data_IF_655621570675
#
_entry.id   IF_655621570675
#
_cell.length_a   1.000
_cell.length_b   1.000
_cell.length_c   1.000
_cell.angle_alpha   90.00
_cell.angle_beta   90.00
_cell.angle_gamma   90.00
#
_symmetry.space_group_name_H-M   'P 1'
#
loop_
_entity.id
_entity.type
_entity.pdbx_description
1 polymer ?
#
# COMPACT_ATOMS: atom_id res chain seq x y z
N UNK A 1 33.49 -25.03 23.99
CA UNK A 1 33.37 -25.57 22.61
C UNK A 1 33.06 -27.14 22.20
N UNK A 2 32.88 -28.11 23.05
CA UNK A 2 32.55 -29.31 22.55
C UNK A 2 31.31 -29.52 22.96
N UNK A 3 30.24 -28.65 23.82
CA UNK A 3 29.32 -28.47 24.16
C UNK A 3 27.75 -28.04 22.64
N UNK A 4 28.49 -27.24 22.32
CA UNK A 4 27.78 -26.57 21.62
C UNK A 4 27.56 -27.28 19.96
N UNK A 5 28.84 -28.16 19.55
CA UNK A 5 28.30 -29.22 18.32
C UNK A 5 27.83 -30.48 18.49
N UNK A 6 27.56 -30.76 20.15
CA UNK A 6 26.34 -31.96 20.13
C UNK A 6 24.93 -31.62 20.45
N UNK A 7 24.99 -30.42 20.89
CA UNK A 7 23.26 -30.08 20.36
C UNK A 7 23.03 -29.54 19.33
N UNK A 8 23.73 -29.48 18.22
CA UNK A 8 23.75 -29.12 17.33
C UNK A 8 23.26 -30.68 15.96
N UNK A 9 24.15 -31.46 16.35
CA UNK A 9 24.14 -32.86 15.98
C UNK A 9 22.48 -33.37 16.10
N UNK A 10 21.85 -32.92 17.80
CA UNK A 10 20.53 -33.68 18.13
C UNK A 10 19.41 -33.03 17.50
N UNK A 11 19.61 -31.58 17.03
CA UNK A 11 19.27 -30.68 16.42
C UNK A 11 18.41 -31.67 14.98
N UNK A 12 19.71 -31.96 14.38
CA UNK A 12 19.79 -32.49 12.89
C UNK A 12 19.24 -33.95 12.87
N UNK A 13 19.39 -34.83 14.10
CA UNK A 13 18.83 -35.83 14.25
C UNK A 13 17.38 -35.91 14.74
N UNK A 14 16.91 -35.09 15.54
CA UNK A 14 15.72 -34.99 15.74
C UNK A 14 14.38 -35.10 14.60
N UNK A 15 15.01 -34.13 13.39
CA UNK A 15 14.30 -33.46 12.32
C UNK A 15 14.31 -34.49 11.01
N UNK A 16 15.28 -35.56 11.60
CA UNK A 16 15.49 -36.63 10.74
C UNK A 16 14.52 -38.07 10.87
N UNK A 17 13.92 -37.87 12.16
CA UNK A 17 12.54 -38.48 12.32
C UNK A 17 11.05 -38.56 12.20
N UNK A 18 10.87 -37.80 12.02
CA UNK A 18 9.70 -36.93 12.00
C UNK A 18 8.99 -36.72 10.37
N UNK A 19 9.76 -37.42 9.48
CA UNK A 19 9.34 -37.71 8.09
C UNK A 19 8.39 -39.28 7.96
N UNK A 20 7.22 -39.16 8.79
CA UNK A 20 6.52 -40.59 8.13
C UNK A 20 5.17 -40.55 8.82
N UNK A 21 4.25 -40.34 7.74
CA UNK A 21 3.04 -41.36 7.43
C UNK A 21 2.47 -40.81 6.27
N UNK A 22 2.88 -40.76 5.04
CA UNK A 22 1.74 -40.65 3.75
C UNK A 22 1.29 -42.54 4.22
N UNK A 23 -0.54 -41.92 4.08
CA UNK A 23 -0.91 -43.37 3.35
C UNK A 23 -0.59 -43.92 2.15
N UNK A 24 -0.44 -45.36 2.25
CA UNK A 24 0.50 -45.90 1.24
C UNK A 24 2.07 -45.97 1.39
N UNK A 25 2.21 -46.62 2.49
CA UNK A 25 3.61 -47.53 2.15
C UNK A 25 5.16 -47.47 1.04
N UNK A 26 5.23 -46.23 0.27
CA UNK A 26 5.93 -45.92 -0.39
C UNK A 26 6.32 -44.57 0.23
N UNK A 27 7.91 -44.39 0.87
CA UNK A 27 8.39 -43.40 0.79
C UNK A 27 8.38 -42.11 -0.19
N UNK A 28 8.24 -41.48 -0.53
CA UNK A 28 8.15 -40.63 -1.89
C UNK A 28 10.13 -40.09 -1.65
N UNK A 29 10.84 -40.61 -3.13
CA UNK A 29 11.87 -40.46 -2.98
C UNK A 29 12.56 -38.62 -2.06
N UNK A 30 13.38 -38.70 -1.63
CA UNK A 30 13.95 -37.46 -0.73
C UNK A 30 14.30 -36.78 -2.04
N UNK A 31 13.90 -35.00 -2.27
CA UNK A 31 14.61 -35.20 -3.17
C UNK A 31 15.99 -34.06 -2.32
N UNK A 32 17.04 -34.50 -3.05
CA UNK A 32 18.46 -34.11 -2.88
C UNK A 32 18.86 -32.70 -3.19
N UNK A 33 20.28 -32.67 -2.23
CA UNK A 33 20.69 -31.04 -2.75
C UNK A 33 21.33 -31.38 -4.21
N UNK A 34 21.89 -32.43 -4.97
CA UNK A 34 21.71 -32.66 -6.41
C UNK A 34 20.27 -31.85 -7.22
N UNK A 35 19.44 -32.60 -6.45
CA UNK A 35 17.90 -32.88 -7.43
C UNK A 35 18.08 -31.20 -7.41
N UNK A 36 17.97 -29.93 -6.60
CA UNK A 36 17.91 -28.67 -6.26
C UNK A 36 18.65 -27.81 -6.98
N UNK A 37 20.04 -28.34 -7.20
CA UNK A 37 21.36 -27.93 -7.47
C UNK A 37 20.86 -27.84 -9.45
N UNK A 38 20.46 -29.00 -9.96
CA UNK A 38 20.01 -29.25 -11.18
C UNK A 38 18.88 -28.96 -11.88
N UNK A 39 17.98 -28.43 -10.46
CA UNK A 39 16.74 -28.02 -11.01
C UNK A 39 17.13 -26.10 -11.27
N UNK A 40 17.81 -25.73 -10.27
CA UNK A 40 17.72 -23.87 -10.28
C UNK A 40 18.75 -23.86 -11.36
N UNK A 41 19.91 -24.56 -11.74
CA UNK A 41 20.77 -24.38 -12.65
C UNK A 41 19.88 -24.25 -13.96
N UNK A 42 18.76 -25.80 -14.08
CA UNK A 42 17.76 -25.45 -15.57
C UNK A 42 17.43 -24.00 -15.70
N UNK A 43 16.45 -23.96 -14.65
CA UNK A 43 15.76 -22.90 -14.31
C UNK A 43 16.38 -21.69 -14.67
N UNK A 44 17.20 -21.23 -14.12
CA UNK A 44 18.26 -19.80 -14.60
C UNK A 44 19.16 -19.95 -15.80
N UNK A 45 19.28 -21.08 -16.55
CA UNK A 45 19.78 -21.12 -17.73
C UNK A 45 19.53 -19.66 -18.25
N UNK A 46 20.83 -19.04 -18.55
CA UNK A 46 21.01 -18.05 -19.47
C UNK A 46 20.54 -16.45 -18.80
N UNK A 47 20.30 -16.63 -17.79
CA UNK A 47 20.01 -16.09 -16.42
C UNK A 47 21.33 -14.82 -16.77
N UNK A 48 21.79 -13.12 -16.70
CA UNK A 48 22.77 -12.71 -17.19
C UNK A 48 23.09 -12.24 -15.56
N UNK A 49 21.85 -11.95 -14.41
CA UNK A 49 22.16 -11.27 -13.17
C UNK A 49 21.34 -11.68 -12.66
N UNK A 50 21.71 -11.71 -11.26
CA UNK A 50 20.68 -12.02 -10.05
C UNK A 50 19.40 -11.93 -9.95
N UNK A 51 18.89 -10.50 -10.59
CA UNK A 51 17.34 -10.21 -10.65
C UNK A 51 16.74 -11.08 -11.54
N UNK A 52 17.66 -11.63 -12.94
CA UNK A 52 17.56 -12.53 -13.87
C UNK A 52 16.58 -13.91 -13.02
N UNK A 53 17.92 -14.08 -12.47
CA UNK A 53 17.52 -15.54 -11.65
C UNK A 53 16.49 -15.61 -11.19
N UNK A 54 16.20 -14.47 -10.02
CA UNK A 54 15.04 -14.64 -9.04
C UNK A 54 13.39 -14.47 -9.95
N UNK A 55 13.89 -13.59 -11.18
CA UNK A 55 12.63 -13.58 -12.22
C UNK A 55 12.59 -14.96 -12.68
N UNK A 56 13.15 -16.15 -13.30
CA UNK A 56 13.29 -17.13 -13.69
C UNK A 56 12.63 -18.21 -12.66
N UNK A 57 13.00 -18.33 -11.20
CA UNK A 57 12.49 -18.68 -10.29
C UNK A 57 11.53 -18.35 -9.99
N UNK A 58 11.05 -17.67 -9.96
CA UNK A 58 9.79 -16.77 -9.33
C UNK A 58 8.89 -17.34 -10.73
N UNK A 59 8.92 -17.34 -11.72
CA UNK A 59 7.96 -17.82 -13.35
C UNK A 59 7.78 -19.13 -13.19
N UNK A 60 9.10 -19.91 -12.96
CA UNK A 60 8.70 -21.21 -12.71
C UNK A 60 8.20 -22.11 -11.48
N UNK A 61 8.19 -21.17 -10.05
CA UNK A 61 7.06 -21.68 -9.04
C UNK A 61 5.78 -21.08 -9.36
N UNK A 62 5.20 -20.18 -10.03
CA UNK A 62 3.94 -19.59 -9.92
C UNK A 62 3.27 -20.43 -11.37
N UNK A 63 4.04 -20.61 -12.30
CA UNK A 63 3.65 -21.92 -13.07
C UNK A 63 3.62 -23.46 -13.07
N UNK A 64 4.31 -23.81 -11.90
CA UNK A 64 4.24 -25.48 -11.54
C UNK A 64 3.84 -25.62 -10.62
N UNK A 65 3.60 -25.05 -9.33
CA UNK A 65 3.27 -24.95 -8.31
C UNK A 65 2.36 -24.76 -7.76
N UNK A 66 1.08 -25.13 -7.25
CA UNK A 66 -0.22 -24.87 -6.56
C UNK A 66 -0.33 -24.15 -5.27
N UNK A 67 -0.92 -23.00 -5.16
CA UNK A 67 -0.73 -22.42 -3.77
C UNK A 67 -1.78 -23.24 -3.31
N UNK A 68 -1.96 -23.64 -1.97
CA UNK A 68 -2.90 -24.25 -0.91
C UNK A 68 -2.45 -23.79 0.73
N UNK A 69 -2.87 -22.89 1.15
CA UNK A 69 -2.53 -22.45 2.17
C UNK A 69 -2.99 -23.66 3.71
N UNK A 70 -3.71 -24.69 3.09
CA UNK A 70 -4.10 -25.51 3.85
C UNK A 70 -3.29 -27.10 3.95
N UNK A 71 -2.70 -26.94 2.99
CA UNK A 71 -1.76 -28.38 2.16
C UNK A 71 -0.84 -28.78 3.46
N UNK A 72 -0.11 -29.54 3.70
CA UNK A 72 1.18 -29.91 4.33
C UNK A 72 2.45 -29.24 3.22
N UNK A 73 2.04 -28.87 2.34
CA UNK A 73 3.47 -28.76 1.62
C UNK A 73 4.29 -27.30 2.37
N UNK A 74 4.69 -27.16 3.41
CA UNK A 74 5.02 -26.26 4.02
C UNK A 74 6.85 -26.51 3.95
N UNK A 75 8.07 -27.10 3.32
CA UNK A 75 9.11 -27.56 3.19
C UNK A 75 9.38 -27.57 1.25
N UNK A 76 10.35 -27.03 0.69
CA UNK A 76 10.69 -27.10 -0.18
C UNK A 76 10.32 -28.54 -0.76
N UNK A 77 10.67 -29.44 0.02
CA UNK A 77 10.67 -30.77 -0.81
C UNK A 77 9.40 -31.55 -1.25
N UNK A 78 8.48 -30.95 0.26
CA UNK A 78 7.02 -31.71 -0.05
C UNK A 78 6.47 -30.69 -1.10
N UNK A 79 7.08 -29.48 -1.07
CA UNK A 79 6.17 -28.20 -1.90
C UNK A 79 6.62 -28.80 -3.62
N UNK A 80 7.88 -29.28 -4.12
CA UNK A 80 8.20 -30.05 -4.97
C UNK A 80 7.60 -30.84 -5.57
N UNK A 81 7.18 -32.20 -4.34
CA UNK A 81 6.50 -33.40 -4.80
C UNK A 81 5.50 -33.14 -4.86
N UNK A 82 4.52 -32.76 -4.07
CA UNK A 82 3.21 -32.53 -4.08
C UNK A 82 2.67 -31.35 -5.50
N UNK A 83 3.57 -30.54 -6.27
CA UNK A 83 3.15 -29.53 -6.89
C UNK A 83 2.15 -28.79 -6.46
N UNK A 84 2.09 -28.81 -4.84
CA UNK A 84 1.14 -27.58 -3.88
C UNK A 84 2.18 -27.18 -2.80
N UNK A 85 1.96 -26.06 -2.34
CA UNK A 85 2.70 -25.86 -1.35
C UNK A 85 1.52 -24.52 -0.59
N UNK A 86 2.32 -24.30 0.68
CA UNK A 86 1.54 -23.01 1.54
C UNK A 86 2.52 -22.01 0.97
N UNK A 87 2.36 -20.98 1.46
CA UNK A 87 3.70 -19.57 1.57
C UNK A 87 4.55 -20.25 1.82
N UNK A 88 4.78 -21.01 3.08
CA UNK A 88 6.56 -21.13 3.30
C UNK A 88 6.48 -22.16 2.34
N UNK A 89 6.24 -23.09 1.84
CA UNK A 89 6.59 -24.20 1.42
C UNK A 89 7.17 -22.99 -0.18
N UNK A 90 6.70 -22.01 -0.68
CA UNK A 90 6.67 -21.61 -2.01
C UNK A 90 8.27 -20.70 -1.62
N UNK A 91 8.79 -20.14 -0.15
CA UNK A 91 9.26 -19.22 0.12
C UNK A 91 10.68 -20.23 0.83
N UNK A 92 10.35 -21.33 1.00
CA UNK A 92 11.31 -21.96 1.51
C UNK A 92 11.99 -22.54 -0.12
N UNK A 93 11.34 -22.96 -0.90
CA UNK A 93 11.41 -23.30 -2.23
C UNK A 93 12.34 -22.81 -2.79
N UNK A 94 12.00 -21.04 -3.06
CA UNK A 94 12.47 -19.85 -3.59
C UNK A 94 13.93 -19.44 -3.02
N UNK A 95 13.70 -19.77 -1.27
CA UNK A 95 15.23 -19.33 -1.11
C UNK A 95 16.64 -20.80 -0.83
N UNK A 96 16.19 -21.93 -1.53
CA UNK A 96 17.40 -22.75 -1.80
C UNK A 96 17.84 -22.76 -3.33
N UNK A 97 16.70 -22.59 -3.89
CA UNK A 97 16.80 -22.11 -5.41
C UNK A 97 17.74 -20.73 -5.60
N UNK A 98 17.46 -19.75 -5.23
CA UNK A 98 18.03 -18.62 -5.27
C UNK A 98 19.63 -18.77 -4.49
N UNK A 99 19.63 -19.19 -3.70
CA UNK A 99 21.18 -19.08 -2.55
C UNK A 99 21.94 -20.20 -3.58
N UNK A 100 21.84 -21.32 -4.33
CA UNK A 100 22.54 -22.44 -5.17
C UNK A 100 22.88 -21.73 -6.26
N UNK A 101 21.98 -20.60 -6.68
CA UNK A 101 22.18 -19.80 -8.08
C UNK A 101 23.78 -18.65 -7.60
N UNK A 102 23.37 -18.78 -6.09
CA UNK A 102 24.28 -17.51 -5.80
C UNK A 102 23.69 -16.08 -5.58
N UNK A 103 22.56 -16.19 -5.71
CA UNK A 103 21.94 -14.86 -4.96
C UNK A 103 21.32 -14.83 -3.20
N UNK A 104 21.96 -14.26 -2.74
CA UNK A 104 20.96 -13.86 -1.29
C UNK A 104 19.99 -13.89 -1.08
N UNK A 105 18.87 -14.65 -0.21
CA UNK A 105 17.96 -14.37 0.19
C UNK A 105 17.61 -14.11 1.67
N UNK A 106 16.29 -13.73 2.25
CA UNK A 106 15.90 -13.92 3.26
C UNK A 106 14.25 -14.61 3.42
N UNK A 107 13.93 -14.96 3.76
CA UNK A 107 12.47 -15.29 4.61
C UNK A 107 12.06 -14.54 5.01
N UNK A 108 11.07 -13.73 4.81
CA UNK A 108 10.02 -12.71 5.42
C UNK A 108 8.98 -13.09 6.14
N UNK A 109 8.59 -13.47 7.83
CA UNK A 109 7.42 -14.15 8.10
C UNK A 109 6.68 -12.71 8.45
N UNK A 110 5.24 -12.73 8.26
CA UNK A 110 3.96 -11.99 8.62
C UNK A 110 3.09 -12.06 8.54
N UNK A 111 1.77 -11.12 8.75
CA UNK A 111 0.81 -10.74 8.44
C UNK A 111 0.37 -10.43 7.06
N UNK A 112 -0.56 -11.42 6.66
CA UNK A 112 -0.95 -10.96 4.83
C UNK A 112 -2.77 -10.40 5.30
N UNK A 113 -3.34 -9.34 4.60
CA UNK A 113 -4.40 -8.96 4.42
C UNK A 113 -5.17 -8.67 2.90
N UNK A 114 -6.17 -9.06 2.79
CA UNK A 114 -6.76 -8.95 1.33
C UNK A 114 -8.33 -7.86 1.71
N UNK A 115 -9.02 -7.87 0.90
CA UNK A 115 -10.42 -7.16 1.42
C UNK A 115 -11.16 -7.61 2.22
N UNK A 116 -11.23 -8.79 2.48
CA UNK A 116 -11.67 -9.76 3.32
C UNK A 116 -11.37 -9.58 4.25
N UNK A 117 -9.92 -9.09 4.49
CA UNK A 117 -9.50 -8.85 5.90
C UNK A 117 -8.03 -9.66 6.16
N UNK A 118 -7.96 -9.96 7.69
CA UNK A 118 -6.09 -10.86 8.07
C UNK A 118 -6.68 -12.00 7.50
N UNK A 119 -6.05 -12.47 7.12
CA UNK A 119 -5.62 -14.00 6.93
C UNK A 119 -5.31 -14.79 8.23
N UNK A 120 -5.94 -15.51 8.33
CA UNK A 120 -5.81 -16.34 9.63
C UNK A 120 -4.30 -16.60 10.18
N UNK A 121 -3.83 -17.19 8.84
CA UNK A 121 -2.58 -18.06 9.01
C UNK A 121 -1.69 -17.13 8.66
N UNK A 122 -0.20 -17.16 9.56
CA UNK A 122 1.20 -16.77 9.02
C UNK A 122 1.55 -16.63 8.01
N UNK A 123 1.86 -15.41 6.97
CA UNK A 123 2.02 -15.80 5.72
C UNK A 123 3.55 -15.28 5.45
N UNK A 124 4.10 -16.06 4.58
CA UNK A 124 5.91 -16.04 4.30
C UNK A 124 5.58 -15.31 2.79
N UNK A 125 7.34 -14.87 3.14
CA UNK A 125 7.49 -14.07 1.33
C UNK A 125 9.11 -13.74 1.32
N UNK A 126 9.89 -13.23 0.10
CA UNK A 126 10.82 -13.13 -0.06
C UNK A 126 11.81 -11.76 -0.05
N UNK A 127 12.55 -11.95 0.95
CA UNK A 127 13.55 -10.69 0.37
C UNK A 127 14.51 -10.97 -0.76
N UNK A 128 14.82 -11.18 -1.30
CA UNK A 128 16.38 -11.02 -2.53
C UNK A 128 17.06 -9.92 -2.60
N UNK A 129 18.21 -10.51 -2.39
CA UNK A 129 19.69 -9.24 -2.44
C UNK A 129 20.02 -9.39 -4.05
N UNK A 130 19.85 -8.15 -5.28
CA UNK A 130 20.06 -8.37 -6.32
C UNK A 130 21.14 -6.86 -6.93
N UNK A 131 21.89 -7.00 -5.71
CA UNK A 131 22.89 -5.92 -5.87
C UNK A 131 22.21 -4.53 -5.53
N UNK A 132 21.11 -4.19 -5.47
CA UNK A 132 20.25 -3.10 -5.64
C UNK A 132 20.87 -2.41 -3.84
N UNK A 133 20.71 -0.92 -3.38
CA UNK A 133 19.81 -0.37 -2.12
C UNK A 133 19.21 -1.13 -1.30
N UNK A 134 17.90 -1.48 -1.71
CA UNK A 134 17.55 -2.65 -0.95
C UNK A 134 17.08 -3.82 -1.29
N UNK A 135 16.60 -4.50 -1.01
CA UNK A 135 16.52 -6.51 -1.84
C UNK A 135 15.27 -6.05 -2.49
N UNK A 136 15.32 -7.02 -3.41
CA UNK A 136 13.71 -7.20 -4.09
C UNK A 136 12.49 -7.93 -3.09
N UNK A 137 11.31 -7.42 -3.16
CA UNK A 137 10.24 -8.35 -2.38
C UNK A 137 9.82 -9.02 -3.44
N UNK A 138 9.19 -10.64 -2.77
CA UNK A 138 8.69 -11.73 -3.51
C UNK A 138 7.83 -12.30 -3.18
N UNK A 139 6.75 -12.46 -3.48
CA UNK A 139 5.26 -13.13 -3.56
C UNK A 139 5.15 -14.83 -4.83
N UNK A 140 5.64 -15.35 -4.43
CA UNK A 140 5.64 -16.44 -5.61
C UNK A 140 4.33 -17.03 -5.08
N UNK A 141 3.51 -17.46 -4.10
CA UNK A 141 2.69 -17.45 -3.52
C UNK A 141 1.40 -17.40 -3.80
N UNK A 142 1.17 -15.83 -3.99
CA UNK A 142 0.32 -14.81 -4.40
C UNK A 142 0.04 -14.70 -5.65
N UNK A 143 1.48 -14.52 -5.94
CA UNK A 143 1.97 -14.76 -7.87
C UNK A 143 1.69 -15.81 -8.83
N UNK A 144 0.73 -17.29 -8.05
CA UNK A 144 0.77 -18.44 -8.83
C UNK A 144 -0.62 -18.06 -9.11
N UNK A 145 -1.62 -17.34 -8.32
CA UNK A 145 -3.04 -17.57 -8.73
C UNK A 145 -4.03 -16.82 -7.60
N UNK A 146 -5.40 -17.29 -7.76
CA UNK A 146 -6.13 -16.88 -6.68
C UNK A 146 -7.34 -17.55 -6.30
N UNK A 147 -7.73 -17.67 -5.26
CA UNK A 147 -8.87 -18.26 -4.72
C UNK A 147 -10.56 -17.93 -5.38
N UNK A 148 -11.02 -18.90 -6.11
CA UNK A 148 -12.37 -18.78 -6.81
C UNK A 148 -13.32 -20.06 -5.56
N UNK A 149 -14.41 -19.24 -4.73
CA UNK A 149 -15.17 -19.78 -4.15
C UNK A 149 -14.50 -21.19 -3.29
N UNK A 150 -13.54 -21.13 -2.69
CA UNK A 150 -12.17 -21.86 -2.14
C UNK A 150 -11.45 -23.13 -3.02
N UNK A 151 -11.87 -22.35 -4.48
CA UNK A 151 -10.89 -23.33 -5.67
C UNK A 151 -10.00 -22.09 -5.99
N UNK A 152 -8.53 -22.50 -5.57
CA UNK A 152 -7.24 -22.10 -6.38
C UNK A 152 -7.58 -21.96 -8.26
N UNK A 153 -7.51 -20.98 -8.46
CA UNK A 153 -7.61 -20.42 -9.90
C UNK A 153 -5.89 -20.33 -10.06
N UNK A 154 -5.32 -21.06 -11.09
CA UNK A 154 -4.20 -20.48 -11.77
C UNK A 154 -4.16 -19.12 -12.48
N UNK A 155 -3.76 -18.33 -11.84
CA UNK A 155 -3.37 -16.90 -12.76
C UNK A 155 -2.39 -16.37 -12.66
N UNK A 156 -1.20 -17.13 -12.93
CA UNK A 156 0.26 -16.10 -12.96
C UNK A 156 0.62 -14.79 -13.58
N UNK A 157 1.07 -14.16 -12.20
CA UNK A 157 1.34 -12.25 -12.56
C UNK A 157 2.44 -12.31 -12.17
N UNK A 158 2.92 -10.76 -12.62
CA UNK A 158 4.08 -10.30 -12.65
C UNK A 158 4.06 -9.14 -11.18
N UNK A 159 2.54 -8.61 -10.88
CA UNK A 159 2.69 -7.75 -9.78
C UNK A 159 3.46 -8.17 -8.56
N UNK A 160 3.57 -9.41 -8.05
CA UNK A 160 4.24 -10.01 -6.46
C UNK A 160 5.71 -10.23 -7.06
N UNK A 161 5.97 -9.61 -7.43
CA UNK A 161 7.32 -9.90 -8.17
C UNK A 161 8.23 -9.17 -8.14
N UNK A 162 9.18 -8.19 -7.57
CA UNK A 162 9.70 -6.75 -7.46
C UNK A 162 8.53 -5.81 -6.54
N UNK A 163 8.34 -6.16 -6.03
CA UNK A 163 6.83 -5.27 -5.75
C UNK A 163 7.87 -4.06 -4.30
N UNK A 164 7.10 -2.87 -5.20
CA UNK A 164 7.81 -1.64 -4.35
C UNK A 164 7.31 -1.59 -3.00
N UNK A 165 7.91 -1.51 -2.09
CA UNK A 165 7.91 -1.55 -0.58
C UNK A 165 6.51 -1.02 0.12
N UNK A 166 6.36 0.23 -0.69
CA UNK A 166 5.15 1.34 0.02
C UNK A 166 4.00 0.50 -0.97
N UNK A 167 4.16 -0.43 -1.67
CA UNK A 167 2.89 -1.07 -2.55
C UNK A 167 2.63 -2.18 -1.61
N UNK A 168 3.62 -2.57 -1.27
CA UNK A 168 3.41 -4.13 -0.58
C UNK A 168 2.86 -4.13 0.84
N UNK A 169 3.39 -3.31 1.50
CA UNK A 169 3.09 -2.70 3.04
C UNK A 169 1.32 -2.39 3.41
N UNK A 170 0.66 -2.46 2.39
CA UNK A 170 -0.40 -2.79 1.81
C UNK A 170 -1.62 -3.82 2.28
N UNK A 171 -1.06 -4.56 2.02
CA UNK A 171 -0.98 -6.41 2.60
C UNK A 171 -0.29 -7.27 3.23
N UNK A 172 0.68 -6.90 3.27
CA UNK A 172 1.83 -7.37 3.87
C UNK A 172 2.86 -6.75 5.32
N UNK A 173 2.46 -7.16 6.14
CA UNK A 173 2.82 -6.67 7.44
C UNK A 173 3.83 -7.29 7.90
N UNK A 174 5.70 -7.68 7.73
CA UNK A 174 6.40 -8.37 8.52
C UNK A 174 6.56 -8.36 9.94
N UNK A 175 7.05 -9.68 10.74
CA UNK A 175 7.32 -9.26 11.98
C UNK A 175 8.29 -8.82 12.25
N UNK A 176 9.35 -8.34 11.60
CA UNK A 176 10.43 -7.41 11.77
C UNK A 176 10.11 -6.53 11.08
N UNK A 177 10.08 -5.45 11.78
CA UNK A 177 9.85 -3.96 11.18
C UNK A 177 11.30 -3.64 9.74
N UNK A 178 12.32 -3.77 9.81
CA UNK A 178 13.60 -4.04 8.95
C UNK A 178 12.74 -4.80 8.06
N UNK A 179 12.02 -5.23 7.46
CA UNK A 179 11.86 -6.15 6.27
C UNK A 179 10.82 -5.04 5.54
N UNK A 180 10.29 -4.14 5.93
CA UNK A 180 9.28 -2.92 5.48
C UNK A 180 10.02 -2.09 4.17
N UNK A 181 11.19 -2.03 4.44
CA UNK A 181 11.79 -0.94 3.61
C UNK A 181 10.92 0.40 3.01
N UNK A 182 10.17 0.52 3.85
CA UNK A 182 9.88 2.05 3.97
C UNK A 182 10.25 2.97 4.56
N UNK A 183 10.15 4.03 4.39
CA UNK A 183 10.74 5.29 4.76
C UNK A 183 10.56 5.64 6.61
N UNK A 184 9.21 5.17 6.71
CA UNK A 184 8.53 5.61 7.99
C UNK A 184 7.97 4.04 8.55
N UNK A 185 8.52 3.40 9.61
CA UNK A 185 7.97 2.10 9.53
C UNK A 185 6.46 2.21 9.61
N UNK A 186 5.63 1.52 9.66
CA UNK A 186 4.24 1.39 10.02
C UNK A 186 3.93 0.32 11.05
N UNK A 187 3.22 0.56 11.94
CA UNK A 187 3.13 -0.18 12.95
C UNK A 187 1.93 -0.97 12.95
N UNK A 188 1.72 -2.31 13.52
CA UNK A 188 0.75 -3.12 13.11
C UNK A 188 -0.59 -2.41 13.43
N UNK A 189 -0.85 -2.13 14.17
CA UNK A 189 -2.18 -1.04 14.51
C UNK A 189 -2.55 -0.13 13.42
N UNK A 190 -1.71 0.43 12.62
CA UNK A 190 -1.56 1.24 11.37
C UNK A 190 -2.09 0.34 10.43
N UNK A 191 -0.96 -0.83 10.36
CA UNK A 191 -1.52 -1.68 9.25
C UNK A 191 -2.61 -2.06 8.92
N UNK A 192 -3.50 -2.49 9.99
CA UNK A 192 -4.51 -2.74 10.32
C UNK A 192 -5.95 -1.90 9.94
N UNK A 193 -5.91 -0.48 10.23
CA UNK A 193 -6.05 0.07 9.54
C UNK A 193 -6.40 0.54 7.80
N UNK A 194 -5.36 0.22 7.57
CA UNK A 194 -5.10 0.50 6.02
C UNK A 194 -5.86 -0.39 5.25
N UNK A 195 -6.91 0.28 4.22
CA UNK A 195 -7.22 -0.57 2.97
C UNK A 195 -6.13 -1.78 2.44
N UNK A 196 -6.08 -2.65 2.30
CA UNK A 196 -5.82 -3.89 1.11
C UNK A 196 -5.74 -3.84 0.14
N UNK A 197 -4.56 -2.69 -0.71
CA UNK A 197 -4.56 -2.70 -2.32
C UNK A 197 -3.15 -3.44 -1.95
N UNK A 198 -3.81 -4.42 -3.31
CA UNK A 198 -2.90 -4.93 -4.25
C UNK A 198 -1.99 -4.45 -5.25
N UNK A 199 -0.81 -4.60 -4.83
CA UNK A 199 0.29 -4.04 -6.02
C UNK A 199 0.11 -3.38 -7.42
N UNK A 200 -1.03 -4.16 -8.43
CA UNK A 200 -1.35 -3.85 -9.15
C UNK A 200 -2.21 -2.68 -9.05
N UNK A 201 -3.18 -2.18 -8.21
CA UNK A 201 -4.14 -1.13 -7.90
C UNK A 201 -3.31 0.07 -8.54
N UNK A 202 -2.02 0.30 -8.18
CA UNK A 202 -1.11 1.49 -8.08
C UNK A 202 -0.98 2.36 -9.31
N UNK A 203 -1.57 1.38 -10.29
CA UNK A 203 -1.04 1.50 -11.79
C UNK A 203 -1.78 2.95 -12.50
N UNK A 204 -2.99 3.88 -11.74
CA UNK A 204 -3.51 4.81 -11.86
C UNK A 204 -3.05 6.61 -11.67
N UNK A 205 -1.67 5.72 -11.63
CA UNK A 205 -0.52 7.20 -11.35
C UNK A 205 -0.38 7.71 -9.36
N UNK A 206 -1.36 6.87 -8.91
CA UNK A 206 -1.63 7.00 -7.63
C UNK A 206 0.23 6.39 -7.24
N UNK A 207 1.36 7.56 -6.41
CA UNK A 207 2.25 7.28 -6.04
C UNK A 207 2.14 6.60 -4.07
N UNK A 208 2.22 5.34 -4.01
CA UNK A 208 2.14 4.08 -2.84
C UNK A 208 2.51 4.65 -1.52
N UNK A 209 4.09 5.76 -1.75
CA UNK A 209 4.10 6.41 -0.95
C UNK A 209 3.50 7.51 -0.06
N UNK A 210 2.79 8.46 -1.03
CA UNK A 210 1.72 9.56 -0.86
C UNK A 210 0.47 9.37 -0.37
N UNK A 211 -0.27 7.42 -1.22
CA UNK A 211 -1.05 7.32 -0.69
C UNK A 211 -1.34 6.27 0.80
N UNK A 212 0.30 5.78 1.13
CA UNK A 212 0.18 5.52 2.19
C UNK A 212 0.86 6.42 3.68
N UNK A 213 1.40 7.83 3.33
CA UNK A 213 1.17 8.94 3.97
C UNK A 213 -0.37 9.25 4.44
N UNK A 214 -0.59 9.52 3.49
CA UNK A 214 -2.26 9.94 3.44
C UNK A 214 -3.30 9.23 4.43
N UNK A 215 -2.63 7.92 4.04
CA UNK A 215 -3.79 6.74 4.85
C UNK A 215 -3.53 6.68 6.04
N UNK A 216 -2.25 6.69 6.24
CA UNK A 216 -2.02 6.48 8.21
C UNK A 216 -2.39 8.13 8.71
N UNK A 217 -2.16 9.22 8.27
CA UNK A 217 -2.72 10.57 8.83
C UNK A 217 -4.30 10.64 8.40
N UNK A 218 -5.04 10.03 8.03
CA UNK A 218 -6.53 9.50 8.47
C UNK A 218 -6.92 10.75 7.51
N UNK A 219 -6.28 11.23 6.22
CA UNK A 219 -6.51 12.07 5.21
C UNK A 219 -6.73 11.32 3.41
N UNK A 220 -6.53 10.26 3.33
CA UNK A 220 -7.01 9.49 2.01
C UNK A 220 -8.26 9.06 2.78
N UNK A 221 -9.39 9.44 1.42
CA UNK A 221 -10.68 8.62 1.63
C UNK A 221 -10.79 7.74 0.16
N UNK A 222 -10.71 6.44 0.43
CA UNK A 222 -10.80 5.41 -0.60
C UNK A 222 -12.31 5.41 -1.08
N UNK A 223 -12.59 4.76 -2.20
CA UNK A 223 -13.97 4.25 -2.63
C UNK A 223 -14.55 2.78 -1.90
N UNK A 224 -15.69 3.20 -2.28
CA UNK A 224 -17.09 2.67 -1.26
C UNK A 224 -16.36 0.68 -2.21
N UNK A 225 -16.14 -0.26 -1.26
CA UNK A 225 -15.74 -1.58 -1.52
C UNK A 225 -17.06 -2.62 -1.15
N UNK A 226 -17.52 -2.78 -2.38
CA UNK A 226 -18.46 -3.94 -1.31
C UNK A 226 -18.33 -5.21 -1.56
N UNK A 227 -18.79 -6.05 -0.40
CA UNK A 227 -18.51 -7.16 -0.60
C UNK A 227 -19.25 -8.11 -1.73
N UNK A 228 -18.47 -9.45 -1.71
CA UNK A 228 -19.06 -10.21 -2.82
C UNK A 228 -19.10 -10.28 -3.78
N UNK A 229 -18.08 -9.22 -4.40
CA UNK A 229 -18.09 -8.96 -6.04
C UNK A 229 -16.59 -10.08 -6.35
N UNK A 230 -15.69 -10.25 -6.01
CA UNK A 230 -14.94 -11.16 -5.92
C UNK A 230 -15.32 -12.77 -6.47
N UNK A 231 -16.56 -12.86 -6.23
CA UNK A 231 -17.28 -14.34 -6.94
C UNK A 231 -17.38 -13.40 -8.20
N UNK A 232 -17.40 -12.61 -8.71
CA UNK A 232 -18.05 -12.21 -10.04
C UNK A 232 -16.95 -11.86 -10.92
N UNK A 233 -15.88 -11.03 -10.22
CA UNK A 233 -14.70 -10.32 -11.01
C UNK A 233 -13.57 -10.18 -10.02
N UNK A 234 -12.40 -10.05 -10.24
CA UNK A 234 -10.83 -9.44 -9.63
C UNK A 234 -10.58 -8.39 -10.30
N UNK A 235 -10.58 -6.99 -9.05
CA UNK A 235 -10.20 -5.82 -9.38
C UNK A 235 -8.32 -5.82 -9.74
N UNK A 236 -8.00 -5.08 -10.94
CA UNK A 236 -6.47 -5.24 -10.75
C UNK A 236 -6.28 -3.51 -10.81
N UNK A 237 -6.87 -2.57 -11.16
CA UNK A 237 -6.71 -1.50 -11.34
C UNK A 237 -7.89 -0.79 -11.53
N UNK A 238 -8.53 0.31 -10.60
CA UNK A 238 -8.95 1.51 -10.50
C UNK A 238 -8.63 2.84 -9.87
N UNK A 239 -9.62 3.72 -9.67
CA UNK A 239 -9.13 4.81 -9.09
C UNK A 239 -9.28 4.82 -7.69
N UNK A 240 -7.96 4.80 -6.90
CA UNK A 240 -8.07 4.63 -5.43
C UNK A 240 -8.84 5.92 -4.50
N UNK A 241 -9.00 6.88 -5.19
CA UNK A 241 -10.06 7.86 -4.63
C UNK A 241 -11.39 7.75 -4.54
N UNK A 242 -11.89 8.09 -3.62
CA UNK A 242 -13.33 7.88 -3.21
C UNK A 242 -13.73 9.17 -4.28
N UNK A 243 -13.52 10.16 -4.44
CA UNK A 243 -13.83 11.39 -5.51
C UNK A 243 -13.44 11.71 -6.36
N UNK A 244 -14.20 11.25 -7.62
CA UNK A 244 -13.48 11.29 -8.81
C UNK A 244 -14.08 12.70 -9.85
N UNK A 245 -13.31 13.32 -10.43
CA UNK A 245 -13.79 14.78 -10.96
C UNK A 245 -14.35 14.52 -12.74
N UNK A 246 -15.28 15.40 -12.72
CA UNK A 246 -15.99 15.59 -14.30
C UNK A 246 -14.78 16.28 -15.35
N UNK A 247 -14.63 15.54 -15.79
CA UNK A 247 -13.67 15.61 -17.40
C UNK A 247 -12.51 15.49 -17.29
N UNK A 248 -12.16 14.25 -15.95
CA UNK A 248 -10.86 13.30 -15.79
C UNK A 248 -10.86 11.86 -16.40
N UNK A 249 -10.73 11.30 -17.34
CA UNK A 249 -10.03 10.55 -17.43
C UNK A 249 -9.74 9.44 -16.48
N UNK A 250 -10.40 8.12 -16.07
CA UNK A 250 -9.68 7.51 -15.70
C UNK A 250 -10.23 5.86 -15.93
N UNK A 251 -8.92 5.49 -16.00
CA UNK A 251 -8.63 3.64 -16.07
C UNK A 251 -9.37 2.51 -14.92
N UNK A 252 -10.53 1.90 -15.60
CA UNK A 252 -10.63 0.56 -15.09
C UNK A 252 -10.68 -0.72 -15.58
N UNK A 253 -9.47 -1.28 -14.60
CA UNK A 253 -9.18 -3.06 -15.13
C UNK A 253 -9.88 -3.86 -14.02
N UNK A 254 -9.50 -5.38 -14.35
CA UNK A 254 -10.62 -5.96 -13.99
C UNK A 254 -10.21 -7.47 -14.56
N UNK A 255 -10.62 -8.68 -14.04
CA UNK A 255 -10.36 -10.07 -14.50
C UNK A 255 -12.27 -10.41 -14.01
N UNK A 256 -12.39 -11.28 -15.50
CA UNK A 256 -13.55 -11.43 -15.03
C UNK A 256 -13.70 -13.12 -14.48
N UNK A 257 -14.47 -13.43 -13.17
CA UNK A 257 -14.43 -14.55 -12.92
C UNK A 257 -15.47 -15.58 -13.22
N UNK A 258 -16.51 -14.72 -14.25
CA UNK A 258 -18.13 -15.23 -14.44
C UNK A 258 -18.24 -14.80 -15.69
N UNK A 259 -18.86 -15.54 -16.73
CA UNK A 259 -19.61 -14.50 -17.52
C UNK A 259 -20.57 -13.67 -17.63
N UNK A 260 -20.42 -12.42 -16.96
CA UNK A 260 -21.10 -11.17 -16.79
C UNK A 260 -20.96 -10.03 -17.58
N UNK A 261 -22.11 -9.40 -17.74
CA UNK A 261 -21.92 -7.76 -18.15
C UNK A 261 -21.29 -7.25 -17.00
N UNK A 262 -20.51 -6.24 -16.96
CA UNK A 262 -19.83 -4.75 -16.59
C UNK A 262 -20.28 -3.60 -16.76
N UNK A 263 -21.18 -2.88 -15.70
CA UNK A 263 -20.84 -1.56 -16.34
C UNK A 263 -20.31 -0.47 -15.51
N UNK A 264 -20.22 0.11 -15.59
CA UNK A 264 -20.19 1.73 -14.94
C UNK A 264 -21.25 2.47 -15.35
N UNK A 265 -21.81 3.43 -14.30
CA UNK A 265 -22.99 3.86 -13.93
C UNK A 265 -23.08 5.25 -13.19
N UNK A 266 -22.49 6.46 -14.06
CA UNK A 266 -23.03 7.73 -13.50
C UNK A 266 -24.17 8.11 -13.85
N UNK A 267 -25.11 7.90 -12.53
CA UNK A 267 -26.48 8.56 -12.56
C UNK A 267 -27.57 7.20 -13.71
N UNK A 268 -27.03 6.94 -15.17
CA UNK A 268 -27.16 6.50 -16.39
C UNK A 268 -26.06 5.58 -16.35
N UNK A 269 -26.49 4.30 -16.88
CA UNK A 269 -26.05 3.39 -18.45
C UNK A 269 -25.44 4.19 -19.42
N UNK A 270 -24.31 4.56 -19.97
CA UNK A 270 -24.10 5.01 -21.28
C UNK A 270 -23.64 4.25 -22.38
N UNK A 271 -24.34 3.58 -22.92
CA UNK A 271 -24.28 1.90 -24.15
C UNK A 271 -23.15 2.49 -24.93
N UNK A 272 -22.65 3.42 -24.80
CA UNK A 272 -21.58 3.93 -25.77
C UNK A 272 -19.95 3.83 -25.31
N UNK A 273 -20.04 3.45 -23.74
CA UNK A 273 -18.97 2.93 -22.85
C UNK A 273 -19.02 1.66 -23.34
N UNK A 274 -17.73 0.95 -23.74
CA UNK A 274 -17.74 -0.34 -23.94
C UNK A 274 -15.90 -1.01 -23.19
N UNK A 275 -15.96 -2.38 -22.71
CA UNK A 275 -15.31 -2.50 -21.96
C UNK A 275 -14.15 -3.19 -23.25
N UNK A 276 -13.36 -3.09 -23.71
CA UNK A 276 -11.79 -4.09 -24.11
C UNK A 276 -11.64 -4.89 -23.60
N UNK A 277 -11.57 -6.32 -23.73
CA UNK A 277 -11.51 -7.54 -23.01
C UNK A 277 -10.57 -8.38 -23.87
N UNK A 278 -9.35 -8.87 -23.05
CA UNK A 278 -8.58 -9.62 -23.71
C UNK A 278 -8.96 -10.69 -23.26
N UNK A 279 -9.47 -12.11 -23.31
CA UNK A 279 -9.48 -12.98 -22.56
C UNK A 279 -10.59 -12.57 -21.67
N UNK A 280 -10.08 -12.85 -20.66
CA UNK A 280 -10.81 -12.80 -18.71
C UNK A 280 -10.80 -11.35 -18.56
N UNK A 281 -9.26 -10.77 -19.13
CA UNK A 281 -8.87 -9.09 -18.23
C UNK A 281 -9.66 -8.38 -18.99
N UNK A 282 -10.37 -7.44 -18.79
CA UNK A 282 -11.25 -6.70 -18.82
C UNK A 282 -10.83 -4.81 -18.76
N UNK A 283 -10.81 -3.98 -19.74
CA UNK A 283 -10.47 -2.69 -19.29
C UNK A 283 -11.40 -1.51 -20.07
N UNK A 284 -11.39 -0.29 -19.31
CA UNK A 284 -12.00 0.50 -19.71
C UNK A 284 -11.49 1.65 -19.41
N UNK A 285 -11.39 2.97 -20.22
CA UNK A 285 -11.11 4.40 -19.98
C UNK A 285 -12.69 5.12 -20.15
N UNK A 286 -12.80 5.75 -18.64
CA UNK A 286 -14.19 6.48 -18.00
C UNK A 286 -14.10 7.40 -17.81
N UNK A 287 -14.48 8.88 -18.67
CA UNK A 287 -14.45 9.95 -17.90
C UNK A 287 -15.85 10.49 -17.23
N UNK A 288 -16.06 11.00 -16.14
CA UNK A 288 -17.39 11.06 -15.53
C UNK A 288 -18.15 12.90 -16.51
N UNK A 289 -19.28 12.58 -16.63
CA UNK A 289 -19.77 13.73 -17.13
C UNK A 289 -20.82 13.95 -16.47
N UNK A 290 -21.29 14.08 -15.41
CA UNK A 290 -22.42 14.27 -14.84
C UNK A 290 -21.69 14.13 -13.23
N UNK A 291 -22.57 14.49 -12.31
CA UNK A 291 -22.53 14.94 -11.06
C UNK A 291 -23.13 14.20 -10.12
N UNK A 292 -23.00 13.26 -9.13
CA UNK A 292 -23.53 12.68 -8.63
C UNK A 292 -22.84 11.03 -8.10
N UNK A 293 -23.41 9.99 -8.26
CA UNK A 293 -22.91 8.67 -7.39
C UNK A 293 -21.76 8.04 -8.83
N UNK A 294 -21.01 7.88 -9.09
CA UNK A 294 -20.68 6.87 -10.00
C UNK A 294 -20.36 5.39 -9.50
N UNK A 295 -20.64 4.31 -10.20
CA UNK A 295 -20.57 2.91 -9.59
C UNK A 295 -19.99 1.92 -10.73
N UNK A 296 -19.12 1.03 -10.52
CA UNK A 296 -19.00 -0.44 -11.40
C UNK A 296 -19.90 -1.04 -10.74
N UNK A 297 -20.79 -1.95 -11.25
CA UNK A 297 -21.45 -2.24 -11.09
C UNK A 297 -21.37 -4.16 -12.15
N UNK A 298 -21.58 -5.33 -11.54
CA UNK A 298 -21.79 -6.40 -12.75
C UNK A 298 -23.17 -6.47 -12.58
N UNK A 299 -24.03 -7.08 -13.66
CA UNK A 299 -24.95 -7.99 -13.79
C UNK A 299 -24.97 -8.79 -13.86
N UNK A 300 -25.99 -9.91 -12.84
CA UNK A 300 -25.97 -11.04 -12.40
C UNK A 300 -27.43 -11.41 -12.19
N UNK A 301 -27.54 -12.84 -13.23
CA UNK A 301 -29.91 -13.04 -12.91
C UNK A 301 -30.68 -11.60 -13.43
N UNK A 302 -30.39 -10.59 -14.03
CA UNK A 302 -30.96 -9.53 -14.51
C UNK A 302 -30.75 -8.42 -13.29
N UNK A 303 -30.13 -8.32 -12.42
CA UNK A 303 -29.84 -7.39 -11.29
C UNK A 303 -28.57 -6.68 -11.42
N UNK A 304 -28.60 -5.73 -10.59
CA UNK A 304 -27.20 -5.09 -10.91
C UNK A 304 -26.69 -5.33 -9.52
N UNK A 305 -25.37 -5.88 -9.28
CA UNK A 305 -24.54 -5.91 -8.37
C UNK A 305 -23.41 -5.02 -7.90
N UNK A 306 -23.37 -3.81 -7.23
CA UNK A 306 -22.19 -2.92 -7.07
C UNK A 306 -21.58 -3.31 -6.06
N UNK A 307 -20.18 -2.77 -6.77
CA UNK A 307 -18.45 -3.46 -6.71
C UNK A 307 -17.91 -2.28 -5.77
N UNK A 308 -17.77 -1.16 -7.03
CA UNK A 308 -17.22 -0.11 -6.12
C UNK A 308 -18.03 1.34 -6.68
N UNK A 309 -18.28 1.86 -5.60
CA UNK A 309 -19.07 3.29 -5.66
C UNK A 309 -18.03 4.53 -5.40
N UNK A 310 -18.31 5.84 -6.24
CA UNK A 310 -17.58 7.14 -5.88
C UNK A 310 -18.11 8.38 -6.10
N UNK A 311 -17.88 9.04 -5.41
CA UNK A 311 -18.57 10.86 -5.53
C UNK A 311 -17.98 11.39 -6.72
N UNK A 312 -18.93 11.97 -7.45
CA UNK A 312 -18.63 12.70 -8.46
C UNK A 312 -18.93 14.48 -8.00
N UNK A 313 -18.82 14.74 -7.74
CA UNK A 313 -18.67 16.35 -7.40
C UNK A 313 -19.63 17.01 -8.31
N UNK A 314 -20.53 18.09 -7.15
CA UNK A 314 -21.52 18.87 -8.38
C UNK A 314 -20.56 19.54 -9.65
N UNK A 315 -20.58 20.26 -10.40
CA UNK A 315 -20.50 21.01 -11.25
C UNK A 315 -20.06 22.10 -10.89
N UNK A 316 -20.47 22.73 -9.64
CA UNK A 316 -19.74 24.19 -9.44
C UNK A 316 -18.89 23.59 -8.60
N UNK A 317 -18.64 22.85 -7.74
CA UNK A 317 -17.23 22.19 -7.05
C UNK A 317 -16.43 22.35 -8.51
N UNK A 318 -16.95 21.57 -9.47
CA UNK A 318 -15.90 21.49 -10.79
C UNK A 318 -15.33 23.01 -11.35
N UNK A 319 -16.30 23.85 -11.46
CA UNK A 319 -16.40 24.92 -11.61
C UNK A 319 -15.18 25.91 -11.00
N UNK A 320 -15.18 25.46 -9.34
CA UNK A 320 -14.89 26.05 -8.53
C UNK A 320 -13.08 25.54 -8.84
N UNK A 321 -13.08 24.54 -8.72
CA UNK A 321 -11.94 23.78 -9.17
C UNK A 321 -10.52 24.22 -10.49
N UNK A 322 -11.83 24.40 -11.48
CA UNK A 322 -11.20 24.99 -12.91
C UNK A 322 -10.83 26.92 -12.83
N UNK A 323 -11.62 27.08 -11.71
CA UNK A 323 -11.26 28.31 -11.44
C UNK A 323 -10.27 28.92 -10.68
N UNK A 324 -10.23 27.87 -9.47
CA UNK A 324 -8.55 27.53 -8.89
C UNK A 324 -7.85 27.03 -9.43
N UNK A 325 -7.54 26.59 -10.54
CA UNK A 325 -6.19 26.65 -11.12
C UNK A 325 -6.00 27.53 -12.03
N UNK A 326 -6.66 29.13 -12.34
CA UNK A 326 -6.60 30.01 -12.92
C UNK A 326 -6.06 31.40 -11.22
N UNK A 327 -6.93 30.97 -10.45
CA UNK A 327 -6.88 31.86 -9.15
C UNK A 327 -7.43 31.30 -8.09
N UNK A 328 -6.77 30.32 -7.68
CA UNK A 328 -7.65 29.49 -6.82
C UNK A 328 -7.90 30.38 -5.43
N UNK A 329 -7.38 31.51 -4.82
CA UNK A 329 -7.99 32.46 -4.16
C UNK A 329 -9.54 32.99 -4.67
N UNK A 330 -10.08 33.03 -5.62
CA UNK A 330 -10.68 33.47 -5.89
C UNK A 330 -11.95 32.68 -5.38
N UNK A 331 -11.76 31.66 -5.04
CA UNK A 331 -13.05 30.74 -5.04
C UNK A 331 -13.96 31.53 -3.41
N UNK A 332 -15.21 31.53 -3.56
CA UNK A 332 -15.87 31.68 -2.31
C UNK A 332 -15.44 30.96 -1.16
N UNK A 333 -15.58 29.67 -1.24
CA UNK A 333 -15.01 28.60 -0.25
C UNK A 333 -13.80 28.97 -0.16
N UNK A 334 -13.06 29.27 -0.54
CA UNK A 334 -11.18 29.57 -0.40
C UNK A 334 -11.18 30.28 0.47
N UNK A 335 -12.09 31.97 -0.44
CA UNK A 335 -11.98 33.07 0.29
C UNK A 335 -12.17 33.00 1.75
N UNK A 336 -13.46 32.40 2.13
CA UNK A 336 -13.71 32.29 3.43
C UNK A 336 -12.94 31.73 4.56
N UNK A 337 -12.12 30.69 3.79
CA UNK A 337 -11.22 29.41 4.73
C UNK A 337 -9.73 30.71 5.10
N UNK A 338 -9.26 31.32 3.99
CA UNK A 338 -8.10 32.06 3.72
C UNK A 338 -7.48 33.25 3.34
N UNK A 339 -8.60 34.06 3.61
CA UNK A 339 -8.84 35.56 3.70
C UNK A 339 -8.00 36.33 4.03
N UNK A 340 -7.61 35.56 5.78
CA UNK A 340 -6.86 35.70 6.47
C UNK A 340 -5.46 35.23 6.50
N UNK A 341 -5.43 34.34 5.72
CA UNK A 341 -3.64 33.70 5.59
C UNK A 341 -3.18 33.32 4.83
N UNK A 342 -3.93 34.06 3.38
CA UNK A 342 -2.99 33.72 2.00
C UNK A 342 -1.66 34.13 2.15
N UNK A 343 -1.47 35.25 2.57
CA UNK A 343 0.21 35.79 1.98
C UNK A 343 1.05 34.69 3.51
N UNK A 344 0.26 34.12 4.37
CA UNK A 344 1.28 33.13 4.55
C UNK A 344 1.49 32.44 4.06
N UNK A 345 0.29 31.81 3.96
CA UNK A 345 0.55 30.44 3.05
C UNK A 345 1.10 30.41 2.01
N UNK A 346 1.20 31.42 1.54
CA UNK A 346 2.46 31.83 0.42
C UNK A 346 3.94 31.62 1.10
N UNK A 347 4.01 32.36 1.80
CA UNK A 347 4.95 32.73 2.55
C UNK A 347 5.68 30.98 3.06
N UNK A 348 4.58 30.08 3.70
CA UNK A 348 5.56 28.58 4.07
C UNK A 348 5.23 28.11 2.73
N UNK A 349 5.29 28.29 1.49
CA UNK A 349 5.26 27.29 0.74
C UNK A 349 4.02 26.38 -0.36
N UNK A 350 2.76 26.89 0.50
CA UNK A 350 1.35 27.02 0.19
C UNK A 350 1.06 27.57 -0.86
N UNK A 351 1.66 27.38 -2.26
CA UNK A 351 1.00 28.46 -3.19
C UNK A 351 -0.68 27.66 -3.91
N UNK A 352 -0.73 28.74 -4.69
CA UNK A 352 -2.14 27.88 -5.05
C UNK A 352 -2.15 26.62 -5.84
N UNK A 353 -1.51 26.38 -6.45
CA UNK A 353 -1.34 25.22 -7.03
C UNK A 353 -1.57 23.55 -6.22
N UNK A 354 -0.84 24.13 -5.23
CA UNK A 354 -0.75 23.26 -4.07
C UNK A 354 -1.87 23.27 -2.96
N UNK A 355 -2.84 24.29 -2.93
CA UNK A 355 -3.75 24.17 -2.49
C UNK A 355 -4.92 23.50 -3.05
N UNK A 356 -5.07 24.03 -4.95
CA UNK A 356 -5.78 23.14 -5.39
C UNK A 356 -5.67 21.32 -4.95
N UNK A 357 -4.36 21.29 -5.32
CA UNK A 357 -3.53 19.79 -4.75
C UNK A 357 -4.08 19.32 -3.86
N UNK A 358 -4.49 20.07 -2.83
CA UNK A 358 -4.75 19.62 -1.37
C UNK A 358 -6.46 19.28 -1.75
N UNK A 359 -7.01 20.62 -1.74
CA UNK A 359 -8.56 20.50 -1.87
C UNK A 359 -8.98 19.65 -3.03
N UNK A 360 -8.21 18.98 -3.56
CA UNK A 360 -8.74 18.26 -5.14
C UNK A 360 -8.53 16.64 -4.23
N UNK A 361 -7.65 16.65 -3.28
CA UNK A 361 -7.27 15.70 -2.71
C UNK A 361 -8.05 15.19 -1.37
N UNK A 362 -9.17 16.10 -1.04
CA UNK A 362 -10.27 15.78 -0.13
C UNK A 362 -9.42 16.09 1.09
N UNK A 363 -8.19 16.55 1.14
CA UNK A 363 -7.61 16.73 2.41
C UNK A 363 -7.20 18.25 2.87
N UNK A 364 -8.26 19.09 2.47
CA UNK A 364 -8.55 20.27 3.15
C UNK A 364 -10.05 19.87 3.71
N UNK A 365 -10.04 20.49 5.19
CA UNK A 365 -11.19 20.19 5.75
C UNK A 365 -12.09 21.56 5.69
N UNK A 366 -13.32 22.09 6.51
CA UNK A 366 -14.28 22.98 6.18
C UNK A 366 -13.59 24.06 6.73
N UNK A 367 -12.72 24.21 7.08
CA UNK A 367 -11.42 25.45 8.23
C UNK A 367 -10.16 24.87 7.15
N UNK A 368 -9.18 25.96 7.18
CA UNK A 368 -7.83 25.25 7.39
C UNK A 368 -7.00 25.69 8.53
N UNK A 369 -5.83 25.07 9.04
CA UNK A 369 -5.58 25.37 10.22
C UNK A 369 -5.07 27.00 10.45
N UNK A 370 -5.01 27.37 11.48
CA UNK A 370 -4.70 28.96 11.80
C UNK A 370 -3.38 28.68 11.74
N UNK A 371 -2.35 29.85 11.09
CA UNK A 371 -0.99 30.02 10.54
C UNK A 371 -0.82 31.17 11.38
N UNK A 372 -0.17 30.86 12.42
CA UNK A 372 0.33 32.57 13.27
C UNK A 372 1.28 33.42 12.91
N UNK A 373 0.85 34.64 12.76
CA UNK A 373 2.18 35.01 12.19
C UNK A 373 3.02 35.34 13.34
N UNK A 374 4.52 35.11 12.90
CA UNK A 374 5.07 35.41 13.81
C UNK A 374 6.78 36.29 13.29
N UNK A 375 7.31 37.29 13.16
CA UNK A 375 8.41 37.71 12.40
C UNK A 375 9.98 36.82 12.50
N UNK A 376 10.70 36.16 11.28
CA UNK A 376 11.33 35.40 11.90
C UNK A 376 11.30 34.21 11.56
N UNK A 377 9.82 33.81 11.45
CA UNK A 377 9.83 32.30 11.02
C UNK A 377 9.59 32.17 9.23
N UNK A 378 11.04 31.16 9.14
CA UNK A 378 11.11 30.59 7.80
C UNK A 378 11.55 29.43 7.88
N UNK A 379 10.24 28.60 7.57
CA UNK A 379 10.16 27.08 7.66
C UNK A 379 9.03 26.85 5.63
N UNK A 380 8.98 25.99 5.41
CA UNK A 380 8.40 25.47 4.16
C UNK A 380 7.59 24.40 4.75
N UNK A 381 6.43 24.24 4.34
CA UNK A 381 5.51 23.68 4.12
C UNK A 381 5.33 22.60 3.20
N UNK A 382 5.69 21.16 3.86
CA UNK A 382 5.72 19.84 3.03
C UNK A 382 4.40 19.26 2.95
N UNK A 383 4.00 18.68 3.63
CA UNK A 383 3.11 17.98 4.39
C UNK A 383 2.81 18.17 5.38
N UNK A 384 1.43 18.36 5.93
CA UNK A 384 0.86 18.96 7.29
C UNK A 384 -0.81 18.81 7.52
N UNK A 385 -1.56 18.67 8.72
CA UNK A 385 -2.93 18.42 8.16
C UNK A 385 -3.82 20.08 7.82
N UNK A 386 -4.43 19.96 7.09
CA UNK A 386 -4.62 21.34 5.95
C UNK A 386 -6.21 21.37 6.59
N UNK A 387 -6.82 20.89 7.50
CA UNK A 387 -7.95 21.29 8.45
C UNK A 387 -7.82 21.44 9.97
N UNK A 388 -8.56 22.24 10.52
CA UNK A 388 -8.02 23.10 11.65
C UNK A 388 -8.86 22.13 12.54
N UNK A 389 -9.63 21.10 12.06
CA UNK A 389 -10.44 20.41 13.34
C UNK A 389 -10.02 18.99 12.70
N UNK A 390 -8.97 18.65 13.80
CA UNK A 390 -9.00 17.32 13.56
C UNK A 390 -9.72 16.33 14.94
N UNK A 391 -9.55 14.77 14.32
CA UNK A 391 -10.42 13.89 14.67
C UNK A 391 -9.43 13.40 15.99
N UNK A 392 -10.13 13.21 17.29
CA UNK A 392 -9.34 12.22 18.16
C UNK A 392 -9.08 11.08 18.13
N UNK A 393 -8.06 10.85 18.54
CA UNK A 393 -7.45 9.36 18.50
C UNK A 393 -6.29 8.62 17.30
N UNK A 394 -6.06 9.98 16.56
CA UNK A 394 -5.65 10.24 15.15
C UNK A 394 -4.12 10.49 14.98
N UNK A 395 -3.26 9.57 13.92
CA UNK A 395 -1.65 10.13 13.83
C UNK A 395 -2.22 10.88 12.56
N UNK A 396 -1.34 12.21 12.90
CA UNK A 396 -1.18 13.11 11.56
C UNK A 396 0.29 13.57 11.12
N UNK A 397 0.22 13.32 10.23
CA UNK A 397 1.92 13.83 9.53
C UNK A 397 2.35 15.09 9.61
N UNK A 398 3.28 15.20 9.92
CA UNK A 398 3.92 16.98 10.15
C UNK A 398 4.97 16.96 9.21
N UNK A 399 5.26 17.47 8.09
CA UNK A 399 6.32 17.75 7.46
C UNK A 399 6.61 18.82 6.73
N UNK A 400 7.90 19.43 7.05
CA UNK A 400 8.17 21.03 6.54
C UNK A 400 9.80 20.59 6.30
N UNK A 401 10.06 21.69 5.29
CA UNK A 401 11.43 22.19 5.30
C UNK A 401 12.04 23.24 6.39
N UNK A 402 12.81 22.62 7.10
CA UNK A 402 13.30 23.66 8.74
C UNK A 402 13.92 24.69 8.10
N UNK A 403 14.22 25.71 9.15
CA UNK A 403 14.87 27.02 9.08
C UNK A 403 16.32 26.26 9.81
N UNK A 404 17.70 26.79 9.33
CA UNK A 404 18.62 26.53 10.06
C UNK A 404 18.66 26.72 11.18
N UNK A 405 19.17 25.67 11.81
CA UNK A 405 19.28 25.56 13.54
C UNK A 405 17.85 25.84 14.32
N UNK A 406 16.98 25.96 13.56
CA UNK A 406 15.75 25.69 14.95
C UNK A 406 15.19 24.64 15.76
N UNK A 407 14.40 24.59 15.88
CA UNK A 407 13.97 23.25 17.03
C UNK A 407 12.68 23.38 16.75
N UNK A 408 11.90 21.94 16.17
CA UNK A 408 10.15 22.16 15.88
C UNK A 408 9.75 21.22 17.13
N UNK A 409 8.66 21.70 17.51
CA UNK A 409 7.49 20.44 18.56
C UNK A 409 6.01 20.61 18.07
N UNK A 410 5.63 19.30 17.99
CA UNK A 410 4.06 19.46 18.02
C UNK A 410 3.48 19.18 19.33
N UNK A 411 2.62 19.65 19.82
CA UNK A 411 1.97 20.15 20.90
C UNK A 411 0.85 19.26 20.96
N UNK A 412 0.26 18.55 21.87
CA UNK A 412 -1.19 18.49 22.15
C UNK A 412 -1.80 18.12 23.76
N UNK A 413 -2.23 18.44 24.63
CA UNK A 413 -2.25 18.34 26.02
C UNK A 413 -1.30 18.06 26.83
N UNK A 414 0.01 18.88 26.32
CA UNK A 414 0.84 18.77 27.44
C UNK A 414 1.76 17.46 26.97
N UNK A 415 1.68 16.79 26.17
CA UNK A 415 2.69 16.08 25.08
C UNK A 415 3.37 16.54 24.10
N UNK A 416 4.66 16.51 24.24
CA UNK A 416 5.48 17.54 23.25
C UNK A 416 6.13 15.95 22.39
N UNK A 417 6.43 16.21 20.96
CA UNK A 417 7.01 15.74 19.99
C UNK A 417 8.00 16.27 19.41
N UNK A 418 9.05 16.62 19.94
CA UNK A 418 10.07 16.95 19.66
C UNK A 418 11.45 16.51 19.50
N UNK A 419 11.55 15.42 20.02
CA UNK A 419 12.47 14.96 19.84
C UNK A 419 12.26 13.15 18.68
N UNK A 420 11.04 13.03 18.35
CA UNK A 420 10.61 12.16 17.19
C UNK A 420 10.86 12.91 15.62
N UNK A 421 11.58 13.98 15.59
CA UNK A 421 11.54 14.34 13.81
C UNK A 421 12.91 13.32 13.06
N UNK A 422 12.22 13.05 12.15
CA UNK A 422 12.83 12.28 11.08
C UNK A 422 13.42 13.07 9.72
N UNK A 423 14.69 13.05 9.49
CA UNK A 423 15.10 13.54 8.19
C UNK A 423 14.85 12.85 6.87
N UNK A 424 14.16 13.39 6.00
CA UNK A 424 14.35 13.25 4.66
C UNK A 424 15.12 13.23 4.03
N UNK A 425 15.71 12.55 2.81
CA UNK A 425 17.08 12.74 1.98
C UNK A 425 17.04 13.91 1.14
N UNK A 426 15.90 14.79 0.95
CA UNK A 426 15.59 16.27 0.82
C UNK A 426 15.61 17.19 1.36
N UNK A 427 16.17 17.02 2.93
CA UNK A 427 16.40 18.03 4.21
C UNK A 427 15.72 17.84 4.72
N UNK A 428 14.14 17.83 4.52
CA UNK A 428 12.92 18.02 5.13
C UNK A 428 12.58 17.48 6.29
N UNK A 429 12.06 17.74 7.43
CA UNK A 429 11.77 16.89 8.58
C UNK A 429 9.99 16.83 8.83
N UNK A 430 9.91 15.49 9.29
CA UNK A 430 8.76 15.12 9.53
C UNK A 430 8.54 14.31 10.77
N UNK A 431 7.55 14.12 11.45
CA UNK A 431 6.99 13.31 12.67
C UNK A 431 5.34 12.63 12.26
N UNK A 432 5.16 11.87 13.22
CA UNK A 432 3.68 11.34 13.24
C UNK A 432 3.48 11.75 14.79
N UNK A 433 2.11 12.49 14.98
CA UNK A 433 2.05 13.25 16.90
C UNK A 433 0.18 12.67 16.24
N UNK A 434 -0.05 11.68 17.51
CA UNK A 434 -1.45 11.39 17.67
C UNK A 434 -2.16 12.17 18.36
N UNK A 435 -3.37 12.92 18.29
CA UNK A 435 -4.63 13.99 18.90
C UNK A 435 -5.06 12.88 20.20
N UNK A 436 -4.88 13.71 21.33
CA UNK A 436 -5.58 12.83 22.34
C UNK A 436 -7.10 12.64 22.19
N UNK A 437 -7.76 11.78 22.97
CA UNK A 437 -8.74 11.53 23.01
C UNK A 437 -10.25 12.42 23.06
N UNK A 438 -9.69 13.87 23.51
CA UNK A 438 -10.71 14.77 23.49
C UNK A 438 -10.11 16.07 23.85
N UNK A 439 -11.19 17.12 23.31
CA UNK A 439 -11.38 18.53 24.04
C UNK A 439 -10.06 19.45 24.09
N UNK A 440 -9.23 18.79 23.23
CA UNK A 440 -7.90 20.15 23.16
C UNK A 440 -7.36 20.71 21.93
N UNK A 441 -6.55 21.34 21.61
CA UNK A 441 -5.59 22.10 20.79
C UNK A 441 -4.80 20.83 20.40
N UNK A 442 -3.75 21.25 19.14
CA UNK A 442 -2.70 20.49 18.49
C UNK A 442 -1.78 22.07 18.09
N UNK A 443 -0.60 22.12 18.53
CA UNK A 443 0.09 22.84 17.56
C UNK A 443 1.49 22.73 17.69
N UNK A 444 1.96 23.06 16.30
CA UNK A 444 3.48 22.94 15.74
C UNK A 444 3.99 24.15 16.49
N UNK A 445 5.05 23.75 16.86
CA UNK A 445 5.48 25.22 17.43
C UNK A 445 7.10 25.41 16.59
N UNK A 446 7.22 26.38 16.69
CA UNK A 446 8.90 26.67 16.05
C UNK A 446 9.85 27.12 17.31
N UNK A 447 11.34 26.97 17.67
CA UNK A 447 12.05 27.92 17.79
C UNK A 447 13.37 27.94 17.77
N UNK A 448 13.28 28.91 16.60
CA UNK A 448 14.42 30.15 15.54
C UNK A 448 15.77 29.75 16.42
N UNK A 449 16.83 29.55 16.17
CA UNK A 449 18.30 29.44 16.67
C UNK A 449 18.56 30.88 17.50
N UNK A 450 18.70 30.75 18.65
CA UNK A 450 19.32 31.67 19.36
C UNK A 450 17.82 32.49 20.28
N UNK A 451 16.54 32.25 19.48
CA UNK A 451 15.55 32.36 20.78
C UNK A 451 15.26 31.46 22.20
N UNK A 452 14.50 32.19 22.94
CA UNK A 452 14.65 32.08 24.39
C UNK A 452 13.19 30.49 24.45
N UNK A 453 12.05 30.66 23.14
CA UNK A 453 10.91 30.14 24.20
C UNK A 453 10.67 29.42 22.27
N UNK A 454 9.49 28.85 22.96
CA UNK A 454 8.94 27.85 21.21
C UNK A 454 7.89 28.97 21.18
N UNK A 455 7.57 29.55 19.74
CA UNK A 455 6.49 30.12 19.45
C UNK A 455 5.42 29.20 18.67
N UNK A 456 4.36 29.69 18.43
CA UNK A 456 3.08 28.70 17.71
C UNK A 456 3.33 29.08 16.85
N UNK A 457 3.27 28.60 15.63
CA UNK A 457 3.25 28.66 13.94
C UNK A 457 1.84 28.05 13.55
N UNK A 458 1.43 27.02 13.37
CA UNK A 458 -0.10 26.12 13.08
C UNK A 458 -0.40 25.99 14.57
N UNK A 459 -2.19 25.84 14.48
CA UNK A 459 -2.95 25.62 15.57
C UNK A 459 -3.72 25.02 14.91
N UNK A 460 -4.62 24.09 15.55
CA UNK A 460 -5.48 22.92 15.19
C UNK A 460 -6.63 22.90 16.33
N UNK A 461 -8.07 22.28 16.40
CA UNK A 461 -8.84 21.97 17.25
C UNK A 461 -9.06 20.29 16.98
N UNK A 462 -9.38 20.04 18.23
CA UNK A 462 -10.06 18.79 18.15
C UNK A 462 -11.41 18.76 18.51
N UNK A 463 -12.28 17.79 17.64
CA UNK A 463 -13.44 17.96 17.58
C UNK A 463 -14.17 16.61 17.22
#
# INVERSE_FOLDING_TARGET
>A
MKIIRTLIIIFILTYATTNSLAQDGELAPSFTLNDYTELAQTITKGAKSPYDKCKAIYVWLTENITYDPNCIGNTADLCYNMKRGTSNGFSDFFYHLANIVGVPSSIVTGNYKDFKGMAKHVHVWIAADVGRKNPILIDAALGSGFFKNKTFVRSATMQWFDVDPYKMIFTHMPHSLRFQFVGDQVLYSQFEALTAFEPGMFSNGAKASDVLSKSLNGTFEVPNIYSGYDNFLRLREFPLTKKLHIGTTYTFELEKLADNEIYIVNNVIDPSKKWTCDGKVCRMSFMPTRAGKLTLCVKTNGKYAVVLAYEVPTASQQELTKAANTDPYSLPEVQSRVNVNRALLEKHGVDGKKLVALINSGVVGDTLPIINPADGLDFTIVDVPMTYHLKPNKSYRFCIKPMAGAQYAVVANGRIWFKDWQTNSDGSIWLNATTPPSGASMSLFIKPAGAKSFMSCMSYTLK
#
